data_IF_565394655882
#
_entry.id   IF_565394655882
#
_cell.length_a   1.000
_cell.length_b   1.000
_cell.length_c   1.000
_cell.angle_alpha   90.00
_cell.angle_beta   90.00
_cell.angle_gamma   90.00
#
_symmetry.space_group_name_H-M   'P 1'
#
loop_
_entity.id
_entity.type
_entity.pdbx_description
1 polymer ?
#
# COMPACT_ATOMS: atom_id res chain seq x y z
N UNK A 1 29.15 -0.82 4.04
CA UNK A 1 27.85 -0.04 4.73
C UNK A 1 26.67 -1.42 3.22
N UNK A 2 26.21 -2.47 4.04
CA UNK A 2 24.87 -3.00 3.31
C UNK A 2 23.97 -2.13 3.19
N UNK A 3 23.25 -1.77 1.13
CA UNK A 3 22.85 -0.83 1.06
C UNK A 3 20.83 -1.59 1.52
N UNK A 4 20.64 -1.46 2.53
CA UNK A 4 19.25 -1.57 2.66
C UNK A 4 18.45 -1.62 1.88
N UNK A 5 18.31 -2.41 0.75
CA UNK A 5 17.33 -2.43 -0.07
C UNK A 5 16.27 -2.71 0.23
N UNK A 6 15.14 -1.47 0.22
CA UNK A 6 14.07 -1.36 0.87
C UNK A 6 13.10 -2.49 -0.24
N UNK A 7 12.40 -3.44 0.72
CA UNK A 7 11.81 -4.23 0.65
C UNK A 7 11.03 -4.62 -0.80
N UNK A 8 10.23 -2.56 -0.98
CA UNK A 8 9.49 -2.96 -2.34
C UNK A 8 10.36 -3.03 -3.99
N UNK A 9 11.93 -2.84 -3.94
CA UNK A 9 12.34 -3.77 -4.80
C UNK A 9 12.16 -4.86 -5.38
N UNK A 10 11.84 -5.68 -4.26
CA UNK A 10 12.28 -6.88 -4.62
C UNK A 10 11.04 -7.73 -4.85
N UNK A 11 9.64 -6.66 -4.97
CA UNK A 11 8.15 -6.94 -6.00
C UNK A 11 7.95 -6.54 -7.18
N UNK A 12 7.42 -7.35 -7.71
CA UNK A 12 7.35 -6.93 -8.86
C UNK A 12 5.60 -5.85 -8.94
N UNK A 13 5.90 -4.75 -9.09
CA UNK A 13 5.05 -3.64 -9.55
C UNK A 13 3.46 -4.05 -10.25
N UNK A 14 3.46 -4.55 -11.70
CA UNK A 14 2.90 -5.26 -12.79
C UNK A 14 1.97 -6.25 -12.03
N UNK A 15 2.55 -7.23 -10.89
CA UNK A 15 2.38 -8.47 -10.53
C UNK A 15 0.97 -7.74 -9.21
N UNK A 16 1.66 -6.89 -8.22
CA UNK A 16 0.85 -6.42 -7.51
C UNK A 16 -0.65 -5.71 -7.90
N UNK A 17 -0.20 -4.89 -8.62
CA UNK A 17 -1.22 -3.82 -9.42
C UNK A 17 -2.11 -4.42 -10.60
N UNK A 18 -1.90 -5.91 -10.78
CA UNK A 18 -2.60 -6.65 -11.52
C UNK A 18 -3.73 -7.21 -10.45
N UNK A 19 -2.94 -8.03 -9.48
CA UNK A 19 -4.01 -8.64 -8.20
C UNK A 19 -5.24 -7.30 -7.56
N UNK A 20 -4.37 -6.70 -7.13
CA UNK A 20 -5.34 -5.76 -6.68
C UNK A 20 -6.70 -5.20 -7.84
N UNK A 21 -6.23 -5.29 -9.26
CA UNK A 21 -7.32 -5.08 -10.13
C UNK A 21 -7.26 -3.66 -10.95
N UNK A 22 -6.10 -2.84 -10.40
CA UNK A 22 -5.85 -1.69 -10.76
C UNK A 22 -5.78 -1.34 -12.29
N UNK A 23 -6.95 -0.47 -12.47
CA UNK A 23 -7.07 -0.15 -14.31
C UNK A 23 -7.23 1.56 -14.46
N UNK A 24 -7.69 1.20 -15.79
CA UNK A 24 -7.70 2.78 -16.23
C UNK A 24 -8.83 3.59 -14.99
N UNK A 25 -8.88 5.00 -15.15
CA UNK A 25 -9.69 6.05 -14.38
C UNK A 25 -9.45 5.90 -13.00
N UNK A 26 -8.97 4.80 -12.27
CA UNK A 26 -9.45 4.43 -11.22
C UNK A 26 -8.64 5.38 -10.52
N UNK A 27 -9.21 5.54 -8.71
CA UNK A 27 -8.19 6.32 -7.78
C UNK A 27 -7.91 5.71 -6.99
N UNK A 28 -6.41 5.50 -6.86
CA UNK A 28 -5.56 4.55 -5.97
C UNK A 28 -4.72 5.10 -4.90
N UNK A 29 -4.55 4.85 -3.61
CA UNK A 29 -3.47 4.62 -2.70
C UNK A 29 -2.64 4.17 -2.36
N UNK A 30 -1.60 4.67 -2.88
CA UNK A 30 0.03 3.95 -1.87
C UNK A 30 0.06 4.49 -0.30
N UNK A 31 -0.28 3.78 0.46
CA UNK A 31 -0.14 4.06 2.16
C UNK A 31 0.89 3.12 2.76
N UNK A 32 1.52 4.38 2.55
CA UNK A 32 3.27 4.23 3.09
C UNK A 32 4.23 4.06 1.97
N UNK A 33 4.34 5.02 1.08
CA UNK A 33 4.66 4.56 -0.42
C UNK A 33 6.39 4.43 -0.33
N UNK A 34 6.93 5.00 0.70
CA UNK A 34 8.91 5.14 0.55
C UNK A 34 9.32 5.88 -0.51
N UNK A 35 10.61 6.04 -0.61
CA UNK A 35 10.90 6.81 -1.28
C UNK A 35 11.19 6.70 -2.47
N UNK A 36 11.22 5.52 -2.92
CA UNK A 36 11.35 5.44 -4.63
C UNK A 36 10.23 5.03 -4.88
N UNK A 37 9.12 5.57 -4.35
CA UNK A 37 7.63 5.52 -4.88
C UNK A 37 7.25 4.03 -5.54
N UNK A 38 7.73 2.93 -5.48
CA UNK A 38 8.18 1.86 -6.48
C UNK A 38 6.47 1.39 -6.83
N UNK A 39 5.84 1.61 -6.09
CA UNK A 39 4.09 1.30 -6.69
C UNK A 39 3.64 2.45 -6.96
N UNK A 40 3.86 3.75 -6.37
CA UNK A 40 3.26 5.04 -7.13
C UNK A 40 3.00 5.63 -8.76
N UNK A 41 4.63 5.49 -8.83
CA UNK A 41 4.80 5.67 -10.46
C UNK A 41 4.22 4.83 -11.29
N UNK A 42 4.08 3.21 -10.94
CA UNK A 42 3.50 2.60 -11.88
C UNK A 42 1.75 2.59 -11.79
N UNK A 43 1.29 2.79 -10.63
CA UNK A 43 0.07 2.49 -10.64
C UNK A 43 -0.50 4.16 -11.19
N UNK A 44 0.40 5.46 -11.06
CA UNK A 44 -0.17 6.09 -12.03
C UNK A 44 0.15 6.46 -13.89
N UNK A 45 0.80 5.52 -13.69
CA UNK A 45 0.99 5.16 -15.62
C UNK A 45 0.09 4.04 -16.01
N UNK A 46 -0.47 3.12 -14.75
CA UNK A 46 -1.73 2.24 -14.73
C UNK A 46 -2.77 3.13 -15.21
N UNK A 47 -3.22 4.21 -13.77
CA UNK A 47 -4.83 4.11 -14.64
C UNK A 47 -4.84 5.51 -15.23
N UNK A 48 -3.55 6.08 -16.04
CA UNK A 48 -3.97 7.12 -16.91
C UNK A 48 -3.76 8.62 -16.46
N UNK A 49 -3.92 9.24 -17.39
CA UNK A 49 -4.33 10.83 -16.99
C UNK A 49 -5.62 11.04 -16.49
N UNK A 50 -6.73 10.34 -16.41
CA UNK A 50 -7.78 10.35 -15.95
C UNK A 50 -8.10 10.04 -14.54
N UNK A 51 -7.24 8.92 -14.17
CA UNK A 51 -7.24 8.48 -12.54
C UNK A 51 -6.42 9.45 -11.97
N UNK A 52 -6.48 8.64 -10.59
CA UNK A 52 -5.44 9.55 -9.78
C UNK A 52 -4.93 8.43 -8.86
N UNK A 53 -3.76 9.28 -8.38
CA UNK A 53 -3.05 8.06 -7.53
C UNK A 53 -2.41 9.17 -6.22
N UNK A 54 -2.59 8.87 -5.23
CA UNK A 54 -2.20 9.21 -4.02
C UNK A 54 -1.15 8.62 -3.54
N UNK A 55 0.39 8.74 -3.05
CA UNK A 55 1.25 8.84 -2.43
C UNK A 55 1.20 9.29 -0.93
N UNK A 56 1.19 8.11 -0.28
CA UNK A 56 0.52 8.67 1.10
C UNK A 56 2.08 8.18 2.39
N UNK A 57 2.84 9.23 2.81
CA UNK A 57 3.71 8.65 3.99
C UNK A 57 3.74 10.18 5.01
N UNK A 58 4.41 9.44 6.28
CA UNK A 58 4.33 9.75 7.12
C UNK A 58 5.95 11.11 7.43
N UNK A 59 6.91 10.63 6.09
CA UNK A 59 8.08 11.57 5.95
C UNK A 59 7.86 12.40 5.42
N UNK A 60 8.10 13.49 5.45
CA UNK A 60 7.37 14.88 4.33
C UNK A 60 8.65 14.36 3.63
N UNK A 61 9.81 14.35 4.13
CA UNK A 61 10.97 14.12 2.69
C UNK A 61 10.81 12.64 1.26
N UNK A 62 10.04 11.77 2.37
CA UNK A 62 10.03 11.18 1.33
C UNK A 62 9.01 11.65 0.00
N UNK A 63 7.88 12.25 0.68
CA UNK A 63 6.89 13.16 -0.40
C UNK A 63 7.33 14.15 -1.24
N UNK A 64 8.03 14.82 -0.77
CA UNK A 64 9.28 16.05 -1.49
C UNK A 64 9.65 14.88 -3.15
N UNK A 65 10.31 13.86 -2.25
CA UNK A 65 11.36 13.28 -3.18
C UNK A 65 10.27 12.54 -4.45
N UNK A 66 9.57 12.45 -4.11
CA UNK A 66 7.97 11.80 -5.19
C UNK A 66 7.75 12.50 -5.59
N UNK A 67 7.46 14.10 -5.09
CA UNK A 67 6.75 15.38 -5.76
C UNK A 67 7.43 15.50 -6.83
N UNK A 68 8.97 15.04 -6.32
CA UNK A 68 10.00 15.92 -7.64
C UNK A 68 10.03 15.58 -8.67
N UNK A 69 9.83 13.69 -8.87
CA UNK A 69 10.25 13.00 -9.13
C UNK A 69 9.40 12.56 -10.24
N UNK A 70 7.79 13.22 -9.72
CA UNK A 70 6.21 12.87 -10.84
C UNK A 70 6.39 14.59 -11.32
N UNK A 71 6.95 15.64 -11.17
CA UNK A 71 7.02 16.69 -11.84
C UNK A 71 7.80 16.37 -12.97
N UNK A 72 9.17 15.69 -12.81
CA UNK A 72 9.95 15.29 -13.69
C UNK A 72 9.27 14.13 -15.24
N UNK A 73 8.94 13.81 -14.81
CA UNK A 73 7.85 12.82 -15.77
C UNK A 73 6.62 12.98 -15.84
N UNK A 74 6.03 14.42 -15.85
CA UNK A 74 4.93 14.97 -16.02
C UNK A 74 3.48 14.13 -15.47
N UNK A 75 3.44 13.80 -14.90
CA UNK A 75 2.42 12.68 -14.11
C UNK A 75 1.80 13.76 -13.29
N UNK A 76 0.67 14.33 -13.86
CA UNK A 76 -0.31 15.21 -13.60
C UNK A 76 -1.55 14.65 -12.54
N UNK A 77 -1.55 13.41 -12.20
CA UNK A 77 -2.25 12.31 -12.07
C UNK A 77 -2.28 12.08 -10.37
N UNK A 78 -0.71 12.46 -10.26
CA UNK A 78 -0.14 12.25 -8.81
C UNK A 78 -0.53 13.50 -7.70
N UNK A 79 -0.80 13.04 -6.71
CA UNK A 79 -0.88 13.67 -5.47
C UNK A 79 -0.40 13.29 -4.19
N UNK A 80 0.30 13.98 -3.56
CA UNK A 80 1.11 13.46 -2.54
C UNK A 80 0.50 13.98 -1.16
N UNK A 81 0.32 13.17 0.00
CA UNK A 81 -0.47 13.09 1.07
C UNK A 81 0.13 12.55 2.41
N UNK A 82 0.38 13.74 3.26
CA UNK A 82 1.43 13.73 4.39
C UNK A 82 -0.10 13.46 5.39
N UNK A 83 0.36 12.48 6.27
CA UNK A 83 -0.19 11.93 7.34
C UNK A 83 0.46 11.14 8.16
N UNK A 84 -0.30 10.67 9.42
CA UNK A 84 -0.39 9.41 9.99
C UNK A 84 -1.12 8.29 10.04
N UNK A 85 -1.37 7.57 9.23
CA UNK A 85 -2.34 6.34 8.72
C UNK A 85 -2.63 5.57 10.36
N UNK A 86 -2.05 5.63 11.70
CA UNK A 86 -2.77 5.09 12.88
C UNK A 86 -3.50 6.05 13.60
N UNK A 87 -3.83 7.23 12.90
CA UNK A 87 -4.78 8.31 13.08
C UNK A 87 -5.76 8.27 12.53
N UNK A 88 -7.15 7.32 13.09
CA UNK A 88 -8.24 7.70 11.98
C UNK A 88 -8.34 8.89 11.48
N UNK A 89 -9.17 8.77 10.17
CA UNK A 89 -9.16 10.44 9.70
C UNK A 89 -8.60 11.39 9.73
N UNK A 90 -7.08 10.86 10.28
CA UNK A 90 -6.35 12.07 9.72
C UNK A 90 -5.73 12.33 8.37
N UNK A 91 -5.99 11.08 7.32
CA UNK A 91 -5.56 11.35 6.41
C UNK A 91 -6.74 12.18 5.02
N UNK A 92 -6.20 12.96 4.64
CA UNK A 92 -6.67 14.06 3.55
C UNK A 92 -6.90 13.53 2.18
N UNK A 93 -7.65 12.62 2.50
CA UNK A 93 -8.38 11.57 1.38
C UNK A 93 -10.08 11.31 1.74
N UNK A 94 -10.92 11.78 1.23
CA UNK A 94 -12.49 11.83 1.06
C UNK A 94 -12.80 9.85 1.41
N UNK A 95 -13.34 9.77 2.70
CA UNK A 95 -14.06 8.40 3.06
C UNK A 95 -14.53 7.91 1.63
N UNK A 96 -14.41 6.87 1.20
CA UNK A 96 -15.05 5.82 0.30
C UNK A 96 -14.89 6.44 -1.02
N UNK A 97 -13.58 6.90 -1.35
CA UNK A 97 -13.38 8.01 -2.75
C UNK A 97 -12.36 6.88 -3.74
N UNK A 98 -12.13 5.85 -2.60
CA UNK A 98 -10.73 4.90 -3.67
C UNK A 98 -11.22 3.72 -4.25
N UNK A 99 -11.26 3.41 -5.09
CA UNK A 99 -10.98 2.19 -6.08
C UNK A 99 -10.05 1.19 -5.29
N UNK A 100 -8.74 1.63 -4.92
CA UNK A 100 -7.84 0.90 -4.37
C UNK A 100 -6.84 1.47 -3.65
N UNK A 101 -6.57 0.81 -2.27
CA UNK A 101 -5.52 1.06 -1.03
C UNK A 101 -4.69 0.11 -1.14
N UNK A 102 -3.05 0.14 -1.00
CA UNK A 102 -2.25 -0.49 -1.31
C UNK A 102 -1.73 -0.83 0.10
N UNK A 103 -1.13 -1.85 0.54
CA UNK A 103 -0.82 -1.28 1.93
C UNK A 103 0.51 -2.54 1.98
N UNK A 104 1.94 -2.17 1.31
CA UNK A 104 2.79 -2.87 0.71
C UNK A 104 4.13 -2.81 2.09
N UNK A 105 4.64 -3.82 2.48
CA UNK A 105 5.51 -3.57 3.41
C UNK A 105 5.36 -2.49 4.29
N UNK A 106 4.26 -2.32 4.84
CA UNK A 106 3.73 -0.90 5.88
C UNK A 106 3.46 -1.36 6.85
N UNK A 107 2.57 -2.68 7.49
CA UNK A 107 2.27 -2.90 8.60
C UNK A 107 3.07 -3.61 9.80
N UNK A 108 4.51 -3.80 8.87
CA UNK A 108 5.43 -4.51 9.92
C UNK A 108 5.70 -3.59 10.83
N UNK A 109 5.70 -2.11 10.71
CA UNK A 109 6.71 -0.66 10.94
C UNK A 109 6.04 -0.46 11.77
N UNK A 110 4.53 -0.98 12.42
CA UNK A 110 3.61 -0.43 13.46
C UNK A 110 3.18 -1.50 14.41
N UNK A 111 3.05 -0.69 15.37
CA UNK A 111 2.24 -1.96 16.52
C UNK A 111 0.67 -1.86 16.43
N UNK A 112 0.51 -0.89 15.67
CA UNK A 112 -1.29 -0.03 15.60
C UNK A 112 -1.76 -0.65 14.14
N UNK A 113 -1.39 -1.87 14.21
CA UNK A 113 -1.79 -2.45 12.55
C UNK A 113 -3.47 -2.29 12.23
N UNK A 114 -4.27 -2.91 13.23
CA UNK A 114 -5.30 -2.36 13.59
C UNK A 114 -5.74 -1.11 12.54
N UNK A 115 -5.16 0.30 13.18
CA UNK A 115 -5.86 1.58 13.09
C UNK A 115 -4.99 1.74 11.57
N UNK A 116 -3.91 1.48 11.28
CA UNK A 116 -3.79 1.42 9.88
C UNK A 116 -5.08 1.21 8.98
N UNK A 117 -5.39 -0.48 9.06
CA UNK A 117 -6.34 -0.72 8.29
C UNK A 117 -7.67 -0.10 8.14
N UNK A 118 -8.18 0.32 9.83
CA UNK A 118 -9.37 1.20 9.78
C UNK A 118 -9.18 2.28 8.62
N UNK A 119 -8.36 2.92 9.09
CA UNK A 119 -8.00 3.86 8.17
C UNK A 119 -7.86 3.99 6.75
N UNK A 120 -7.09 3.01 6.33
CA UNK A 120 -7.38 2.65 4.85
C UNK A 120 -8.80 2.13 4.23
N UNK A 121 -9.66 1.14 5.40
CA UNK A 121 -11.14 0.59 4.65
C UNK A 121 -12.00 2.48 5.03
N UNK A 122 -11.80 3.45 5.84
CA UNK A 122 -12.42 4.48 5.45
C UNK A 122 -12.01 5.51 4.28
N UNK A 123 -10.95 5.16 3.49
CA UNK A 123 -10.63 5.81 2.06
C UNK A 123 -11.46 5.10 1.00
N UNK A 124 -11.50 3.83 1.17
CA UNK A 124 -11.95 2.67 0.22
C UNK A 124 -13.55 3.17 -0.08
N UNK A 125 -14.06 2.68 -1.37
CA UNK A 125 -15.31 2.77 -1.38
C UNK A 125 -15.69 1.27 -0.84
N UNK A 126 -17.39 1.13 -0.77
CA UNK A 126 -17.92 -0.37 -0.64
C UNK A 126 -17.60 -0.85 -2.38
N UNK A 127 -17.21 -2.44 -1.98
CA UNK A 127 -17.15 -3.02 -3.11
C UNK A 127 -15.32 -2.65 -4.03
N UNK A 128 -14.74 -1.40 -3.47
CA UNK A 128 -13.45 -1.28 -3.60
C UNK A 128 -12.31 -2.27 -2.42
N UNK A 129 -10.77 -2.32 -3.06
CA UNK A 129 -10.16 -3.48 -2.60
C UNK A 129 -9.00 -2.58 -1.86
N UNK A 130 -8.38 -3.46 -1.05
CA UNK A 130 -7.42 -3.38 -0.03
C UNK A 130 -6.68 -4.63 -0.37
N UNK A 131 -4.98 -4.36 -1.02
CA UNK A 131 -4.24 -5.23 -1.48
C UNK A 131 -2.87 -4.76 0.06
N UNK A 132 -2.89 -6.32 0.58
CA UNK A 132 -2.12 -5.87 1.48
C UNK A 132 -0.55 -7.03 1.08
N UNK A 133 0.47 -6.36 1.31
CA UNK A 133 1.73 -7.04 0.66
C UNK A 133 2.41 -7.30 2.28
N UNK A 134 2.97 -8.37 2.92
CA UNK A 134 4.05 -8.29 3.69
C UNK A 134 5.15 -9.28 3.67
N UNK A 135 6.28 -9.30 4.65
CA UNK A 135 7.26 -10.44 4.91
C UNK A 135 6.74 -11.68 5.18
N UNK A 136 7.18 -12.73 4.44
CA UNK A 136 6.65 -14.45 5.33
C UNK A 136 7.47 -14.53 6.35
N UNK A 137 6.91 -15.25 7.23
CA UNK A 137 7.57 -15.83 8.60
C UNK A 137 8.26 -16.46 8.42
N UNK A 138 9.51 -16.34 7.40
CA UNK A 138 10.47 -17.23 7.12
C UNK A 138 11.95 -16.72 7.20
N UNK A 139 12.95 -17.44 7.49
CA UNK A 139 14.22 -16.53 7.95
C UNK A 139 14.63 -16.19 6.32
N UNK A 140 14.84 -14.56 6.12
CA UNK A 140 15.44 -14.26 5.07
C UNK A 140 17.08 -13.46 5.57
N UNK A 141 17.88 -13.20 4.45
CA UNK A 141 18.88 -12.42 4.77
C UNK A 141 18.75 -10.95 5.20
N UNK A 142 17.47 -10.41 4.78
CA UNK A 142 17.35 -9.21 5.00
C UNK A 142 15.52 -9.02 5.69
N UNK A 143 15.24 -7.53 5.38
CA UNK A 143 14.22 -7.66 5.89
C UNK A 143 13.86 -7.69 7.43
N UNK A 144 12.92 -7.56 7.94
CA UNK A 144 12.33 -7.42 9.65
C UNK A 144 12.91 -8.78 10.44
N UNK A 145 13.26 -8.22 11.43
CA UNK A 145 13.08 -9.31 12.63
C UNK A 145 11.70 -10.55 12.02
N UNK A 146 12.13 -11.55 13.08
CA UNK A 146 10.66 -12.22 12.93
C UNK A 146 9.11 -11.82 13.71
N UNK A 147 10.11 -11.07 14.82
CA UNK A 147 8.92 -10.83 16.03
C UNK A 147 8.34 -9.47 15.33
N UNK A 148 8.57 -9.20 14.38
CA UNK A 148 8.08 -7.56 13.62
C UNK A 148 7.62 -8.08 12.92
N UNK A 149 7.82 -9.31 11.63
CA UNK A 149 6.54 -9.93 10.88
C UNK A 149 5.36 -9.73 11.17
N UNK A 150 4.08 -9.41 10.67
CA UNK A 150 3.15 -10.02 10.35
C UNK A 150 2.56 -10.98 10.03
N UNK A 151 2.07 -11.69 10.95
CA UNK A 151 1.44 -13.10 10.85
C UNK A 151 0.10 -13.32 10.11
N UNK A 152 0.33 -13.87 8.47
CA UNK A 152 -0.98 -13.18 7.73
C UNK A 152 -2.16 -14.20 7.89
N UNK A 153 -2.31 -14.96 9.32
CA UNK A 153 -3.66 -15.51 9.72
C UNK A 153 -4.31 -14.56 10.45
N UNK A 154 -3.50 -13.64 11.37
CA UNK A 154 -3.64 -12.71 12.35
C UNK A 154 -4.06 -11.45 11.83
N UNK A 155 -3.58 -11.31 10.49
CA UNK A 155 -4.21 -10.14 9.57
C UNK A 155 -5.60 -10.63 9.25
N UNK A 156 -5.50 -11.54 8.49
CA UNK A 156 -7.25 -11.92 7.72
C UNK A 156 -8.35 -12.14 8.91
N UNK A 157 -7.74 -12.69 10.29
CA UNK A 157 -8.71 -12.04 11.20
C UNK A 157 -8.98 -10.83 11.57
N UNK A 158 -8.16 -10.04 11.55
CA UNK A 158 -7.91 -8.55 12.07
C UNK A 158 -9.02 -8.19 10.73
N UNK A 159 -8.44 -7.93 9.70
CA UNK A 159 -9.08 -7.65 8.53
C UNK A 159 -10.82 -8.10 8.38
N UNK A 160 -11.05 -9.07 8.64
CA UNK A 160 -12.53 -9.49 8.49
C UNK A 160 -12.98 -9.24 9.90
N UNK A 161 -12.69 -8.90 11.04
CA UNK A 161 -13.14 -8.10 12.02
C UNK A 161 -13.97 -6.43 11.97
N UNK A 162 -12.99 -5.93 10.60
CA UNK A 162 -13.18 -4.70 10.43
C UNK A 162 -14.22 -4.85 8.84
N UNK A 163 -14.80 -5.67 8.67
CA UNK A 163 -15.64 -5.76 7.97
C UNK A 163 -14.73 -6.20 6.12
N UNK A 164 -13.64 -6.23 6.29
CA UNK A 164 -13.53 -6.72 5.06
C UNK A 164 -13.16 -8.11 4.65
N UNK A 165 -13.93 -8.62 3.32
CA UNK A 165 -13.39 -9.52 2.94
C UNK A 165 -12.61 -10.55 2.59
N UNK A 166 -11.36 -11.60 2.54
CA UNK A 166 -10.55 -11.98 1.96
C UNK A 166 -11.13 -12.64 0.24
N UNK A 167 -10.39 -12.13 -0.60
CA UNK A 167 -10.86 -12.34 -2.23
C UNK A 167 -9.51 -13.39 -2.98
N UNK A 168 -8.38 -13.01 -2.58
CA UNK A 168 -7.00 -13.42 -3.15
C UNK A 168 -6.34 -13.76 -1.83
N UNK A 169 -5.68 -14.55 -2.04
CA UNK A 169 -4.16 -14.99 -1.32
C UNK A 169 -3.40 -15.39 -2.18
N UNK A 170 -1.79 -14.69 -2.95
CA UNK A 170 -1.06 -15.13 -3.18
C UNK A 170 0.66 -14.89 -3.02
N UNK A 171 1.46 -15.74 -3.86
CA UNK A 171 2.67 -15.38 -3.74
C UNK A 171 3.01 -14.01 -3.95
N UNK A 172 3.75 -12.99 -3.61
CA UNK A 172 4.03 -11.64 -3.86
C UNK A 172 5.41 -11.62 -4.19
N UNK A 173 6.21 -12.83 -3.84
CA UNK A 173 7.42 -12.49 -4.37
C UNK A 173 8.06 -14.09 -3.22
N UNK A 174 9.51 -13.66 -3.63
CA UNK A 174 10.18 -15.00 -2.74
C UNK A 174 9.95 -14.84 -1.35
N UNK A 175 9.88 -13.47 -0.82
CA UNK A 175 9.73 -13.57 0.62
C UNK A 175 8.29 -13.05 1.37
N UNK A 176 7.52 -13.12 0.49
CA UNK A 176 6.32 -12.26 0.34
C UNK A 176 5.20 -12.56 0.56
N UNK A 177 4.10 -12.45 1.02
CA UNK A 177 2.83 -12.90 0.78
C UNK A 177 1.97 -11.54 0.04
N UNK A 178 0.78 -11.69 -0.41
CA UNK A 178 0.01 -10.90 -1.10
C UNK A 178 -1.70 -11.05 -0.38
N UNK A 179 -2.51 -10.37 0.05
CA UNK A 179 -3.76 -10.57 0.34
C UNK A 179 -4.50 -9.28 -0.22
N UNK A 180 -5.81 -9.74 -1.05
CA UNK A 180 -6.44 -8.72 -1.81
C UNK A 180 -7.99 -9.17 -0.50
N UNK A 181 -8.30 -7.71 -0.30
CA UNK A 181 -9.52 -8.03 0.36
C UNK A 181 -10.25 -6.97 -0.46
N UNK A 182 -11.55 -7.19 0.04
CA UNK A 182 -12.84 -6.44 -0.35
C UNK A 182 -13.29 -6.00 0.36
N UNK A 183 -13.35 -4.39 0.72
CA UNK A 183 -14.35 -4.09 1.37
C UNK A 183 -16.34 -4.37 1.28
N UNK A 184 -16.64 -5.05 2.22
CA UNK A 184 -18.16 -4.82 1.94
C UNK A 184 -19.38 -3.77 2.15
#
# INVERSE_FOLDING_TARGET
MAQIIGGNTLLDANLILEKAQVGDKMRVADLGCGASGHFVFAAARRVGKKGKVYAVDILKTVLATIDKRAKLENLENLETVWTNLEIFGATKIESGSLDVGLLINTLYQSHKRAEILRESMRMVKAGGKIEVVEWENVATPFGPPAEEKVKKDLLIQAAKKLGLSLEEEFEAGQYHYGLVFVKL
#
